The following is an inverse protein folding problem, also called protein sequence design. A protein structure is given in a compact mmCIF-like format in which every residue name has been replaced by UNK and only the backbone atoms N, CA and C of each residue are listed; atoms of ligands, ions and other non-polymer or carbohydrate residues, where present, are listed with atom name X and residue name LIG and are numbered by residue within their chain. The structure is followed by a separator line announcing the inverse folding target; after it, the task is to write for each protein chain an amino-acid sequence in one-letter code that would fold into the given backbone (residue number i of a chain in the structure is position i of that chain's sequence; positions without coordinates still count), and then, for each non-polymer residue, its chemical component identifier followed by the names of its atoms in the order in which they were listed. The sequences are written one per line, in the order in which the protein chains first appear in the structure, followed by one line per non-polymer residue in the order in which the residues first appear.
data_IF_478671791644
#
_entry.id   IF_478671791644
#
_cell.length_a   1.000
_cell.length_b   1.000
_cell.length_c   1.000
_cell.angle_alpha   90.00
_cell.angle_beta   90.00
_cell.angle_gamma   90.00
#
_symmetry.space_group_name_H-M   'P 1'
#
loop_
_entity.id
_entity.type
_entity.pdbx_description
1 polymer ?
#
# COMPACT_ATOMS: atom_id res chain seq x y z
N UNK A 1 -7.55 -9.91 -11.19
CA UNK A 1 -8.07 -8.89 -11.07
C UNK A 1 -9.74 -9.21 -11.31
N UNK A 2 -10.15 -10.22 -12.65
CA UNK A 2 -11.50 -10.94 -12.85
C UNK A 2 -11.88 -11.38 -11.56
N UNK A 3 -11.14 -11.98 -10.88
CA UNK A 3 -11.86 -12.45 -8.92
C UNK A 3 -13.09 -11.38 -8.63
N UNK A 4 -12.11 -10.38 -8.38
CA UNK A 4 -12.53 -9.41 -7.49
C UNK A 4 -13.63 -8.42 -8.15
N UNK A 5 -13.94 -8.87 -9.64
CA UNK A 5 -14.65 -8.50 -10.46
C UNK A 5 -13.99 -6.72 -10.83
N UNK A 6 -12.59 -6.23 -10.80
CA UNK A 6 -12.30 -4.61 -10.90
C UNK A 6 -11.77 -4.83 -12.48
N UNK A 7 -12.55 -3.47 -13.13
CA UNK A 7 -11.93 -3.24 -14.26
C UNK A 7 -10.60 -2.68 -14.44
N UNK A 8 -9.74 -3.50 -13.96
CA UNK A 8 -8.44 -3.31 -14.33
C UNK A 8 -7.68 -4.44 -14.60
N UNK A 9 -6.63 -3.63 -15.96
CA UNK A 9 -5.82 -4.58 -16.86
C UNK A 9 -4.64 -4.42 -16.60
N UNK A 10 -3.77 -5.06 -16.94
CA UNK A 10 -2.23 -4.92 -17.71
C UNK A 10 -2.05 -5.95 -18.41
N UNK A 11 -1.04 -5.20 -19.59
CA UNK A 11 -0.62 -6.18 -20.46
C UNK A 11 1.10 -5.46 -21.60
N UNK A 12 1.55 -6.57 -22.00
CA UNK A 12 2.52 -5.86 -22.58
C UNK A 12 2.32 -5.73 -24.41
N UNK A 13 2.52 -4.40 -24.70
CA UNK A 13 2.50 -4.00 -25.92
C UNK A 13 3.00 -4.65 -27.05
N UNK A 14 3.06 -5.87 -27.82
CA UNK A 14 3.66 -7.10 -28.47
C UNK A 14 4.83 -5.84 -29.61
N UNK A 15 4.69 -4.77 -30.20
CA UNK A 15 5.78 -3.96 -30.90
C UNK A 15 6.51 -3.20 -30.26
N UNK A 16 6.20 -2.84 -28.72
CA UNK A 16 7.38 -1.71 -27.97
C UNK A 16 8.10 -2.67 -26.61
N UNK A 17 7.14 -3.73 -26.37
CA UNK A 17 7.55 -4.17 -24.79
C UNK A 17 7.15 -3.77 -23.94
N UNK A 18 6.24 -2.52 -24.19
CA UNK A 18 5.64 -1.56 -23.03
C UNK A 18 4.94 -2.39 -22.19
N UNK A 19 5.14 -2.37 -21.03
CA UNK A 19 3.74 -2.67 -20.33
C UNK A 19 2.62 -1.27 -20.21
N UNK A 20 1.59 -1.67 -20.69
CA UNK A 20 0.27 -0.75 -20.56
C UNK A 20 -0.46 -1.34 -19.53
N UNK A 21 -1.76 -0.57 -18.95
CA UNK A 21 -2.56 -0.40 -18.03
C UNK A 21 -3.77 0.36 -18.54
N UNK A 22 -5.03 -0.17 -17.88
CA UNK A 22 -6.41 0.54 -17.58
C UNK A 22 -5.82 1.37 -16.19
N UNK A 23 -6.85 2.61 -16.13
CA UNK A 23 -7.06 3.28 -15.16
C UNK A 23 -7.89 2.36 -13.77
N UNK A 24 -6.91 2.03 -12.92
CA UNK A 24 -7.61 1.61 -11.46
C UNK A 24 -8.50 3.17 -11.00
N UNK A 25 -9.69 3.15 -11.13
CA UNK A 25 -10.54 4.28 -10.59
C UNK A 25 -11.70 4.01 -9.62
N UNK A 26 -11.93 5.03 -8.88
CA UNK A 26 -13.08 4.92 -8.15
C UNK A 26 -13.33 3.98 -6.73
N UNK A 27 -14.36 3.28 -7.08
CA UNK A 27 -14.33 1.99 -6.14
C UNK A 27 -13.41 0.74 -6.38
N UNK A 28 -13.14 0.84 -7.25
CA UNK A 28 -12.44 -1.16 -7.84
C UNK A 28 -10.61 -0.64 -7.16
N UNK A 29 -10.25 0.53 -6.63
CA UNK A 29 -9.27 1.06 -5.51
C UNK A 29 -9.52 0.65 -4.63
N UNK A 30 -11.20 0.75 -3.77
CA UNK A 30 -10.77 -0.03 -2.66
C UNK A 30 -11.16 -1.45 -2.28
N UNK A 31 -12.09 -1.81 -3.39
CA UNK A 31 -11.85 -3.52 -4.13
C UNK A 31 -10.37 -3.94 -4.15
N UNK A 32 -9.85 -3.12 -4.48
CA UNK A 32 -8.53 -3.51 -4.62
C UNK A 32 -7.85 -3.46 -3.35
N UNK A 33 -7.60 -2.70 -2.65
CA UNK A 33 -7.01 -2.32 -1.54
C UNK A 33 -7.32 -3.46 -0.40
N UNK A 34 -8.42 -3.54 -0.10
CA UNK A 34 -9.63 -4.75 1.07
C UNK A 34 -9.61 -5.96 0.55
N UNK A 35 -9.18 -6.57 -0.56
CA UNK A 35 -9.57 -8.00 -1.27
C UNK A 35 -8.70 -8.30 -2.17
N UNK A 36 -7.91 -7.48 -2.58
CA UNK A 36 -6.58 -8.63 -2.88
C UNK A 36 -6.19 -9.62 -2.56
N UNK A 37 -5.77 -10.83 -3.00
CA UNK A 37 -4.90 -12.06 -2.34
C UNK A 37 -3.74 -11.78 -2.81
N UNK A 38 -2.78 -11.32 -1.79
CA UNK A 38 -1.54 -11.15 -1.31
C UNK A 38 -0.68 -12.35 -1.27
N UNK A 39 -1.12 -13.23 -1.32
CA UNK A 39 -0.74 -14.86 -0.59
C UNK A 39 -0.06 -15.18 -2.29
N UNK A 40 -0.93 -14.63 -3.30
CA UNK A 40 -0.80 -14.82 -4.91
C UNK A 40 1.19 -14.21 -5.16
N UNK A 41 1.64 -13.12 -4.52
CA UNK A 41 2.56 -12.47 -4.80
C UNK A 41 3.91 -12.62 -3.80
N UNK A 42 3.29 -12.88 -2.71
CA UNK A 42 4.68 -12.85 -1.77
C UNK A 42 4.24 -14.28 -0.32
N UNK A 43 5.38 -14.26 0.06
CA UNK A 43 5.69 -15.12 1.25
C UNK A 43 4.76 -14.56 2.29
N UNK A 44 3.92 -15.69 3.68
CA UNK A 44 3.55 -15.68 4.43
C UNK A 44 3.86 -14.07 5.54
N UNK A 45 5.22 -14.26 5.97
CA UNK A 45 5.51 -12.64 6.83
C UNK A 45 5.12 -11.88 5.99
N UNK A 46 5.37 -11.28 4.37
CA UNK A 46 5.39 -10.32 3.74
C UNK A 46 4.06 -9.66 3.09
N UNK A 47 3.15 -10.96 3.36
CA UNK A 47 1.45 -10.88 3.02
C UNK A 47 1.22 -10.36 4.58
N UNK A 48 1.74 -10.67 5.27
CA UNK A 48 0.87 -10.17 6.62
C UNK A 48 1.38 -8.54 7.03
N UNK A 49 2.84 -8.00 6.15
CA UNK A 49 3.19 -6.66 6.58
C UNK A 49 2.72 -6.16 5.40
N UNK A 50 1.99 -6.31 4.24
CA UNK A 50 1.76 -5.53 3.46
C UNK A 50 0.13 -5.27 3.55
N UNK A 51 -0.03 -6.49 4.24
CA UNK A 51 -1.54 -6.20 4.53
C UNK A 51 -2.10 -5.49 5.38
N UNK A 52 -1.24 -5.28 7.10
CA UNK A 52 -1.26 -4.47 7.41
C UNK A 52 -1.09 -3.16 7.34
N UNK A 53 -0.05 -2.84 6.27
CA UNK A 53 0.03 -1.33 5.90
C UNK A 53 -0.72 -1.20 4.83
N UNK A 54 -1.91 -1.74 4.25
CA UNK A 54 -3.04 -1.75 3.32
C UNK A 54 -4.18 -1.86 3.98
N UNK A 55 -4.45 -2.50 5.13
CA UNK A 55 -5.82 -2.09 6.22
C UNK A 55 -5.75 -0.78 6.77
N UNK A 56 -4.62 -0.49 7.29
CA UNK A 56 -3.82 1.01 8.15
C UNK A 56 -4.23 2.31 7.30
N UNK A 57 -4.26 2.08 5.79
CA UNK A 57 -4.46 2.93 4.56
C UNK A 57 -5.77 3.17 4.55
N UNK A 58 -6.49 1.88 4.11
CA UNK A 58 -8.03 2.01 4.04
C UNK A 58 -8.62 2.40 5.47
N UNK A 59 -8.23 2.30 6.68
CA UNK A 59 -8.63 3.02 8.10
C UNK A 59 -8.46 4.61 7.80
N UNK A 60 -7.39 5.19 7.34
CA UNK A 60 -7.34 6.42 7.45
C UNK A 60 -7.95 7.21 6.19
N UNK A 61 -8.45 6.49 5.08
CA UNK A 61 -9.15 6.66 3.73
C UNK A 61 -10.54 7.22 4.91
N UNK A 62 -11.05 5.85 5.58
CA UNK A 62 -12.42 6.04 6.00
C UNK A 62 -12.36 7.40 7.21
N UNK A 63 -11.55 7.47 7.75
CA UNK A 63 -11.57 8.67 9.05
C UNK A 63 -11.64 9.93 8.52
N UNK A 64 -10.83 9.94 7.21
CA UNK A 64 -10.70 11.32 6.44
C UNK A 64 -12.19 11.53 6.02
N UNK A 65 -13.20 10.72 5.56
CA UNK A 65 -14.34 11.01 4.97
C UNK A 65 -15.57 11.34 5.92
N UNK A 66 -15.16 10.57 7.12
CA UNK A 66 -15.93 10.68 8.72
C UNK A 66 -15.62 12.55 10.00
N UNK A 67 -16.90 13.06 8.86
CA UNK A 67 -16.98 13.98 9.38
C UNK A 67 -16.88 14.29 11.07
N UNK A 68 -16.96 12.94 11.56
CA UNK A 68 -16.80 13.41 13.14
C UNK A 68 -15.36 12.69 13.53
N UNK A 69 -14.42 12.64 12.76
CA UNK A 69 -12.72 12.03 13.13
C UNK A 69 -11.59 13.08 13.87
N UNK A 70 -11.90 12.92 14.86
CA UNK A 70 -10.62 13.98 15.64
C UNK A 70 -9.34 13.74 14.99
N UNK A 71 -9.40 15.26 14.40
CA UNK A 71 -8.63 15.85 13.93
C UNK A 71 -6.65 14.98 14.67
N UNK A 72 -6.74 15.34 15.56
CA UNK A 72 -5.66 14.76 16.58
C UNK A 72 -5.04 13.19 16.61
N UNK A 73 -6.38 12.82 16.26
CA UNK A 73 -6.32 11.08 16.28
C UNK A 73 -6.18 10.44 14.87
N UNK A 74 -6.75 11.73 13.84
CA UNK A 74 -6.09 11.58 12.73
C UNK A 74 -4.23 11.05 12.49
N UNK A 75 -4.05 12.51 12.92
CA UNK A 75 -2.70 13.20 12.55
C UNK A 75 -1.75 12.02 13.17
N UNK A 76 -2.22 11.23 14.59
CA UNK A 76 -1.29 10.30 15.08
C UNK A 76 -1.28 9.03 14.62
N UNK A 77 -2.46 8.74 13.90
CA UNK A 77 -2.92 7.66 13.30
C UNK A 77 -2.16 7.59 11.88
N UNK A 78 -1.70 8.57 11.33
CA UNK A 78 -1.47 8.83 10.02
C UNK A 78 0.74 8.76 10.19
N UNK A 79 0.76 9.18 11.56
CA UNK A 79 2.23 9.01 11.68
C UNK A 79 2.29 7.75 12.08
N UNK A 80 1.69 7.06 12.88
CA UNK A 80 1.84 5.59 12.95
C UNK A 80 1.96 4.45 11.45
N UNK A 81 1.11 4.81 11.02
CA UNK A 81 0.93 4.35 8.97
C UNK A 81 2.03 4.54 8.32
N UNK A 82 3.06 5.68 8.42
CA UNK A 82 3.86 6.31 8.23
C UNK A 82 5.15 5.58 8.86
N UNK A 83 5.05 5.16 10.12
CA UNK A 83 6.37 4.47 10.59
C UNK A 83 6.36 3.38 9.80
N UNK A 84 5.03 2.80 9.91
CA UNK A 84 5.20 0.86 8.74
C UNK A 84 5.36 1.18 7.92
N UNK A 85 5.10 2.42 7.02
CA UNK A 85 5.12 2.56 5.66
C UNK A 85 7.09 2.52 5.19
N UNK A 86 8.15 2.93 6.32
CA UNK A 86 9.11 3.23 7.06
C UNK A 86 9.77 2.44 7.38
N UNK A 87 9.16 0.83 7.34
CA UNK A 87 9.79 -0.31 7.79
C UNK A 87 10.71 -0.63 7.60
N UNK A 88 12.14 -0.43 8.57
CA UNK A 88 13.15 -0.89 8.04
C UNK A 88 13.93 -2.24 7.32
N UNK A 89 14.99 -2.35 6.66
CA UNK A 89 15.28 -3.94 6.56
C UNK A 89 16.22 -3.81 7.83
N UNK A 90 16.05 -5.24 7.96
CA UNK A 90 16.80 -6.14 9.70
C UNK A 90 17.50 -7.34 8.71
N UNK A 91 18.69 -7.22 9.42
CA UNK A 91 20.02 -8.02 9.06
C UNK A 91 20.86 -7.79 7.76
N UNK A 92 21.78 -8.97 7.29
CA UNK A 92 22.35 -8.35 6.30
C UNK A 92 22.06 -9.12 5.31
N UNK A 93 22.11 -8.84 4.07
CA UNK A 93 21.63 -9.06 2.34
C UNK A 93 22.20 -10.38 2.18
N UNK A 94 23.62 -10.31 2.67
CA UNK A 94 24.30 -11.53 2.22
C UNK A 94 24.51 -12.87 2.91
N UNK A 95 23.56 -12.64 4.50
CA UNK A 95 23.03 -13.67 5.23
C UNK A 95 21.36 -14.02 5.51
N UNK A 96 20.95 -14.59 3.77
CA UNK A 96 19.53 -14.61 3.80
C UNK A 96 18.61 -15.12 4.80
N UNK A 97 19.16 -15.85 5.90
CA UNK A 97 18.69 -17.02 6.94
C UNK A 97 18.16 -15.77 7.74
N UNK A 98 18.84 -14.57 7.65
CA UNK A 98 18.43 -13.66 8.99
C UNK A 98 17.95 -12.26 8.57
N UNK A 99 17.99 -12.26 7.09
CA UNK A 99 17.73 -10.99 5.98
C UNK A 99 16.11 -10.92 6.35
N UNK A 100 15.74 -10.06 6.61
CA UNK A 100 14.15 -9.73 6.48
C UNK A 100 14.10 -8.02 5.98
N UNK A 101 13.51 -8.46 4.82
CA UNK A 101 13.50 -7.16 4.30
C UNK A 101 12.01 -6.03 4.33
N UNK A 102 12.69 -4.65 4.49
CA UNK A 102 11.70 -3.99 4.72
C UNK A 102 10.41 -3.48 3.65
N UNK A 103 9.40 -2.53 4.12
CA UNK A 103 8.42 -2.06 3.02
C UNK A 103 9.10 -1.27 2.42
N UNK A 104 8.91 0.21 2.10
CA UNK A 104 9.64 1.29 1.40
C UNK A 104 10.63 1.98 2.23
N UNK A 105 11.27 3.27 1.31
CA UNK A 105 12.05 4.00 1.46
C UNK A 105 11.71 5.41 1.68
N UNK A 106 12.06 6.36 2.05
CA UNK A 106 11.63 7.49 2.79
C UNK A 106 11.91 8.34 1.29
N UNK A 107 13.04 8.22 -0.42
CA UNK A 107 12.04 8.37 -1.40
C UNK A 107 11.43 7.87 -1.91
N UNK A 108 10.43 7.15 -1.40
CA UNK A 108 9.21 6.36 -2.11
C UNK A 108 8.00 7.18 -1.67
N UNK A 109 8.30 8.36 -0.80
CA UNK A 109 7.25 8.73 -0.16
C UNK A 109 6.35 9.89 -1.36
N UNK A 110 5.41 9.68 -1.57
CA UNK A 110 4.50 10.37 -2.91
C UNK A 110 4.27 11.26 -1.93
N UNK A 111 3.85 12.66 -2.92
CA UNK A 111 3.50 14.39 -2.40
C UNK A 111 2.07 13.96 -1.76
N UNK A 112 0.95 12.89 -2.09
CA UNK A 112 -0.63 12.41 -1.41
C UNK A 112 0.24 12.19 0.03
N UNK A 113 1.09 11.12 0.07
CA UNK A 113 1.50 10.90 1.16
C UNK A 113 1.85 12.14 2.00
N UNK A 114 2.59 12.72 1.97
CA UNK A 114 3.28 13.85 2.96
C UNK A 114 2.16 15.17 2.84
N UNK A 115 1.47 15.22 2.07
CA UNK A 115 -0.16 16.04 2.50
C UNK A 115 -0.93 14.84 3.38
N UNK A 116 -0.93 13.75 3.24
CA UNK A 116 -2.09 12.89 4.56
C UNK A 116 -1.32 13.09 5.82
N UNK A 117 -0.13 12.95 6.12
CA UNK A 117 0.49 13.32 7.29
C UNK A 117 0.85 14.10 7.71
N UNK A 118 1.34 15.13 6.99
CA UNK A 118 1.41 16.85 7.31
C UNK A 118 0.59 17.87 7.30
N UNK A 119 -0.39 17.34 6.72
CA UNK A 119 -1.50 18.39 5.86
C UNK A 119 -2.87 18.16 5.77
N UNK A 120 -3.31 16.44 6.68
CA UNK A 120 -4.47 16.30 6.58
C UNK A 120 -5.39 16.58 7.79
#
# INVERSE_FOLDING_TARGET
MQRLKVSFHFWEDEKSYVWKYTSLMGDDKKTVLQFFNLKLLFKPSRVELIRKLWDGFYELYCALRNKNTDPAQLKQQSLEWLSLFLTPLQGNPSHPKTYVRGLYMLNQITPYMHALVYHG
#
